data_IF_405492426883
#
_entry.id   IF_405492426883
#
_cell.length_a   1.000
_cell.length_b   1.000
_cell.length_c   1.000
_cell.angle_alpha   90.00
_cell.angle_beta   90.00
_cell.angle_gamma   90.00
#
_symmetry.space_group_name_H-M   'P 1'
#
loop_
_entity.id
_entity.type
_entity.pdbx_description
1 polymer ?
#
# COMPACT_ATOMS: atom_id res chain seq x y z
N UNK A 1 15.21 3.28 -9.40
CA UNK A 1 15.95 3.49 -8.25
C UNK A 1 15.61 3.46 -6.79
N UNK A 2 15.12 2.19 -6.27
CA UNK A 2 14.70 1.99 -4.81
C UNK A 2 15.74 2.85 -4.04
N UNK A 3 15.10 3.65 -2.89
CA UNK A 3 15.82 4.01 -1.87
C UNK A 3 16.49 2.93 -1.14
N UNK A 4 17.66 3.15 -0.72
CA UNK A 4 18.57 2.00 0.00
C UNK A 4 18.45 2.23 1.55
N UNK A 5 18.02 1.16 2.25
CA UNK A 5 17.83 1.25 3.73
C UNK A 5 19.11 0.42 4.16
N UNK A 6 20.29 1.15 5.18
CA UNK A 6 20.66 0.17 6.25
C UNK A 6 20.01 -0.18 7.48
N UNK A 7 20.19 -1.43 7.90
CA UNK A 7 19.78 -1.79 9.14
C UNK A 7 20.47 -2.32 9.85
N UNK A 8 20.80 -2.87 11.02
CA UNK A 8 22.19 -4.20 11.95
C UNK A 8 20.70 -5.27 12.36
N UNK A 9 21.26 -6.36 11.75
CA UNK A 9 20.44 -7.50 12.44
C UNK A 9 20.06 -7.75 13.77
N UNK A 10 18.80 -7.74 14.24
CA UNK A 10 18.57 -7.62 16.00
C UNK A 10 18.78 -8.90 16.46
N UNK A 11 19.21 -10.05 15.81
CA UNK A 11 19.72 -11.31 16.41
C UNK A 11 21.56 -10.97 16.56
N UNK A 12 22.21 -10.58 15.24
CA UNK A 12 23.76 -10.88 15.67
C UNK A 12 24.14 -9.42 15.14
N UNK A 13 23.58 -8.87 14.97
CA UNK A 13 24.37 -6.87 14.85
C UNK A 13 25.00 -7.12 13.12
N UNK A 14 25.34 -7.98 12.69
CA UNK A 14 25.53 -7.87 10.80
C UNK A 14 24.48 -6.91 10.45
N UNK A 15 25.30 -6.24 9.54
CA UNK A 15 24.78 -4.91 8.47
C UNK A 15 23.47 -6.11 7.25
N UNK A 16 21.95 -5.19 7.31
CA UNK A 16 21.64 -5.66 6.22
C UNK A 16 20.93 -4.85 5.46
N UNK A 17 20.73 -4.85 4.02
CA UNK A 17 20.10 -4.17 2.99
C UNK A 17 18.93 -4.15 2.66
N UNK A 18 17.82 -3.38 2.99
CA UNK A 18 16.74 -3.49 2.75
C UNK A 18 16.14 -2.42 1.95
N UNK A 19 14.71 -2.71 1.41
CA UNK A 19 14.48 -1.60 0.20
C UNK A 19 13.00 -1.42 1.40
N UNK A 20 12.47 0.42 1.29
CA UNK A 20 11.64 0.53 2.20
C UNK A 20 9.96 0.22 1.89
N UNK A 21 10.31 -0.57 0.76
CA UNK A 21 8.97 -1.72 1.00
C UNK A 21 9.37 -3.13 1.42
N UNK A 22 10.22 -3.63 1.91
CA UNK A 22 10.35 -4.80 2.62
C UNK A 22 9.47 -5.07 3.92
N UNK A 23 9.27 -6.16 3.73
CA UNK A 23 8.37 -6.47 5.34
C UNK A 23 9.45 -7.90 5.67
N UNK A 24 9.79 -8.44 5.30
CA UNK A 24 10.76 -9.57 5.53
C UNK A 24 12.31 -9.43 4.76
N UNK A 25 13.04 -9.64 5.67
CA UNK A 25 14.82 -9.88 5.45
C UNK A 25 15.17 -11.32 5.79
N UNK A 26 15.76 -11.83 5.14
CA UNK A 26 17.20 -12.83 5.39
C UNK A 26 18.72 -12.39 5.81
N UNK A 27 18.85 -12.45 6.97
CA UNK A 27 20.64 -11.25 7.27
C UNK A 27 21.02 -12.72 6.73
N UNK A 28 21.91 -12.24 5.79
CA UNK A 28 22.97 -13.04 5.44
C UNK A 28 24.39 -13.82 6.22
N UNK A 29 24.38 -13.50 7.54
CA UNK A 29 25.31 -13.66 8.00
C UNK A 29 25.03 -14.93 9.03
N UNK A 30 24.01 -14.92 10.30
CA UNK A 30 23.32 -16.08 11.20
C UNK A 30 22.19 -16.32 10.40
N UNK A 31 21.74 -15.80 8.81
CA UNK A 31 20.69 -16.27 8.51
C UNK A 31 19.17 -17.00 9.37
N UNK A 32 18.87 -15.74 9.85
CA UNK A 32 17.81 -15.70 10.54
C UNK A 32 17.55 -15.10 9.36
N UNK A 33 15.86 -15.36 9.53
CA UNK A 33 14.83 -14.86 8.76
C UNK A 33 13.57 -13.99 9.68
N UNK A 34 13.53 -12.90 9.75
CA UNK A 34 12.76 -11.52 9.82
C UNK A 34 11.17 -11.01 9.45
N UNK A 35 10.45 -11.00 10.12
CA UNK A 35 9.56 -9.96 10.00
C UNK A 35 9.86 -8.12 10.62
N UNK A 36 9.53 -7.48 10.06
CA UNK A 36 9.77 -5.88 10.57
C UNK A 36 8.11 -5.45 10.57
N UNK A 37 8.12 -5.42 11.73
CA UNK A 37 6.91 -4.36 12.00
C UNK A 37 6.62 -2.60 12.63
N UNK A 38 5.71 -2.18 12.77
CA UNK A 38 5.76 -0.80 13.22
C UNK A 38 4.66 -0.52 13.28
N UNK A 39 4.36 0.17 14.98
CA UNK A 39 3.37 0.72 15.22
C UNK A 39 2.63 1.65 14.20
N UNK A 40 2.28 1.82 13.38
CA UNK A 40 1.89 2.63 12.16
C UNK A 40 2.85 2.88 10.41
N UNK A 41 2.81 3.77 10.28
CA UNK A 41 3.72 4.33 9.14
C UNK A 41 5.11 3.85 9.72
N UNK A 42 5.96 3.54 8.66
CA UNK A 42 7.01 3.29 8.44
C UNK A 42 8.33 5.09 8.76
N UNK A 43 9.01 5.01 10.10
CA UNK A 43 9.70 5.95 10.46
C UNK A 43 11.01 5.76 9.72
N UNK A 44 11.89 7.16 8.68
CA UNK A 44 12.73 6.68 8.95
C UNK A 44 13.74 8.41 8.67
N UNK A 45 15.12 8.36 8.75
CA UNK A 45 15.75 9.57 8.68
C UNK A 45 16.75 9.56 7.91
N UNK A 46 17.20 11.02 7.33
CA UNK A 46 18.48 11.34 6.52
C UNK A 46 19.65 11.34 7.47
N UNK A 47 20.93 11.01 7.65
CA UNK A 47 21.93 11.22 8.43
C UNK A 47 22.08 12.34 8.42
N UNK A 48 23.06 13.42 9.19
CA UNK A 48 23.85 14.15 9.29
C UNK A 48 24.57 14.07 8.44
N UNK A 49 25.59 15.12 7.66
CA UNK A 49 26.55 15.21 7.06
C UNK A 49 27.58 16.45 7.30
N UNK A 50 27.33 17.25 8.32
CA UNK A 50 27.92 17.79 8.86
C UNK A 50 27.75 18.04 10.18
N UNK A 51 28.87 18.71 10.90
CA UNK A 51 29.03 18.84 12.01
C UNK A 51 28.63 20.69 12.55
N UNK A 52 27.98 20.29 13.82
CA UNK A 52 27.28 21.92 14.06
C UNK A 52 26.85 22.03 15.80
N UNK A 53 27.35 22.99 16.16
CA UNK A 53 27.01 23.56 17.95
C UNK A 53 25.74 23.33 18.25
N UNK A 54 24.88 23.90 17.28
CA UNK A 54 23.35 24.10 16.99
C UNK A 54 22.92 22.59 17.66
N UNK A 55 21.48 22.64 18.24
CA UNK A 55 20.79 21.41 18.92
C UNK A 55 20.06 20.81 16.97
N UNK A 56 20.20 19.02 17.35
CA UNK A 56 19.94 18.74 15.83
C UNK A 56 18.19 18.33 16.34
N UNK A 57 18.03 18.97 15.12
CA UNK A 57 15.83 18.39 15.43
C UNK A 57 16.14 17.81 13.75
N UNK A 58 15.27 16.67 13.87
CA UNK A 58 14.68 16.13 12.68
C UNK A 58 13.35 16.68 12.57
N UNK A 59 13.03 16.45 11.30
CA UNK A 59 12.10 17.49 11.16
C UNK A 59 10.91 16.53 10.00
N UNK A 60 9.84 16.13 9.94
CA UNK A 60 9.13 15.28 9.18
C UNK A 60 8.74 15.34 7.93
N UNK A 61 8.61 14.59 7.45
CA UNK A 61 8.30 15.06 5.85
C UNK A 61 6.93 13.45 5.45
N UNK A 62 5.83 13.63 5.37
CA UNK A 62 5.71 12.42 4.90
C UNK A 62 5.53 12.20 3.42
N UNK A 63 6.13 11.05 3.23
CA UNK A 63 6.80 10.34 1.61
C UNK A 63 5.38 9.28 1.16
N UNK A 64 5.08 9.52 -0.27
CA UNK A 64 4.02 8.48 -0.45
C UNK A 64 4.56 8.26 -2.10
N UNK A 65 4.64 6.74 -1.88
CA UNK A 65 5.16 6.01 -3.53
C UNK A 65 4.43 4.95 -3.71
N UNK A 66 3.13 5.17 -4.77
CA UNK A 66 2.65 4.46 -4.98
C UNK A 66 1.51 4.86 -6.24
N UNK A 67 0.38 4.22 -6.29
CA UNK A 67 -0.66 4.93 -7.54
C UNK A 67 -1.41 5.98 -7.02
N UNK A 68 -1.62 6.94 -7.69
CA UNK A 68 -2.61 8.04 -7.35
C UNK A 68 -3.81 7.65 -8.56
N UNK A 69 -4.95 8.06 -8.00
CA UNK A 69 -6.06 8.08 -9.42
C UNK A 69 -7.17 9.05 -9.02
N UNK A 70 -7.47 9.55 -10.07
CA UNK A 70 -8.35 10.69 -9.92
C UNK A 70 -9.59 10.27 -11.39
N UNK A 71 -10.78 10.18 -10.77
CA UNK A 71 -11.95 9.65 -11.81
C UNK A 71 -12.73 10.86 -11.85
N UNK A 72 -13.16 11.62 -12.80
CA UNK A 72 -14.00 12.57 -13.38
C UNK A 72 -15.44 12.33 -14.21
N UNK A 73 -16.64 12.73 -14.56
CA UNK A 73 -17.22 12.03 -14.87
C UNK A 73 -17.31 11.76 -16.40
N UNK A 74 -15.88 12.13 -16.80
CA UNK A 74 -15.49 11.94 -18.44
C UNK A 74 -14.32 11.49 -18.99
N UNK A 75 -13.50 11.50 -17.98
CA UNK A 75 -12.00 11.07 -17.60
C UNK A 75 -11.56 10.23 -16.88
N UNK A 76 -10.40 9.37 -16.95
CA UNK A 76 -9.74 9.02 -15.36
C UNK A 76 -8.38 8.83 -15.81
N UNK A 77 -7.96 10.11 -14.41
CA UNK A 77 -6.42 9.78 -14.78
C UNK A 77 -5.89 8.82 -13.76
N UNK A 78 -4.34 8.66 -14.47
CA UNK A 78 -3.80 7.81 -12.99
C UNK A 78 -2.08 7.60 -13.29
N UNK A 79 -1.73 7.95 -12.20
CA UNK A 79 0.13 8.42 -12.13
C UNK A 79 0.48 7.30 -11.19
N UNK A 80 1.72 7.29 -11.32
CA UNK A 80 2.41 6.68 -10.18
C UNK A 80 3.16 7.95 -9.91
N UNK A 81 3.50 7.71 -8.37
CA UNK A 81 4.12 8.72 -7.71
C UNK A 81 5.08 8.61 -6.58
N UNK A 82 6.39 9.52 -6.58
CA UNK A 82 6.90 9.38 -5.37
C UNK A 82 7.44 10.97 -5.32
N UNK A 83 6.49 10.94 -3.93
CA UNK A 83 6.35 12.36 -3.49
C UNK A 83 6.29 12.85 -1.89
N UNK A 84 7.05 14.04 -1.33
CA UNK A 84 6.98 14.30 0.02
C UNK A 84 6.68 15.35 0.04
N UNK A 85 6.15 15.72 1.16
CA UNK A 85 5.61 17.27 1.47
C UNK A 85 5.79 17.05 2.95
N UNK A 86 6.31 18.45 3.27
CA UNK A 86 6.66 18.53 4.80
C UNK A 86 5.07 18.54 5.73
N UNK A 87 5.47 17.56 6.78
CA UNK A 87 4.36 17.15 7.45
C UNK A 87 4.26 18.05 8.48
N UNK A 88 4.80 19.40 9.13
CA UNK A 88 4.46 20.30 9.95
C UNK A 88 3.89 21.60 8.97
N UNK A 89 3.78 22.36 10.07
CA UNK A 89 3.37 24.11 9.26
C UNK A 89 4.38 24.68 9.92
N UNK A 90 5.34 24.74 8.72
CA UNK A 90 6.65 25.90 8.94
C UNK A 90 7.05 26.26 7.86
N UNK A 91 7.21 27.95 7.67
CA UNK A 91 7.06 28.80 6.23
C UNK A 91 8.46 28.88 5.81
N UNK A 92 9.36 28.76 7.24
CA UNK A 92 10.91 28.50 6.95
C UNK A 92 11.66 27.03 6.49
N UNK A 93 10.83 26.20 6.51
CA UNK A 93 11.64 24.65 6.14
C UNK A 93 11.07 25.24 4.82
N UNK A 94 11.79 23.75 3.78
CA UNK A 94 11.86 23.41 2.72
C UNK A 94 9.93 22.49 2.66
N UNK A 95 9.32 22.61 1.59
CA UNK A 95 8.01 22.35 0.85
C UNK A 95 8.32 20.92 1.20
N UNK A 96 9.37 20.55 0.38
CA UNK A 96 9.80 19.15 -0.03
C UNK A 96 11.11 19.09 0.43
N UNK A 97 11.95 17.31 0.57
CA UNK A 97 13.18 17.12 0.38
C UNK A 97 13.62 16.95 -1.12
N UNK A 98 12.61 17.11 -1.73
CA UNK A 98 13.04 17.31 -3.38
C UNK A 98 13.40 15.88 -3.50
N UNK A 99 14.11 15.64 -4.25
CA UNK A 99 14.86 14.48 -4.58
C UNK A 99 15.50 13.30 -3.79
N UNK A 100 15.75 13.86 -2.48
CA UNK A 100 16.61 13.37 -1.12
C UNK A 100 16.01 11.90 -1.04
N UNK A 101 14.77 11.94 -0.74
CA UNK A 101 14.31 10.85 -0.36
C UNK A 101 14.56 9.73 -0.99
N UNK A 102 14.53 9.35 -2.32
CA UNK A 102 14.61 8.62 -3.40
C UNK A 102 16.09 8.41 -4.22
N UNK A 103 17.21 9.55 -3.43
CA UNK A 103 18.83 9.57 -3.97
C UNK A 103 19.51 9.18 -2.66
N UNK A 104 18.57 9.18 -1.42
CA UNK A 104 20.37 9.37 -0.46
C UNK A 104 19.94 7.85 0.43
N UNK A 105 20.94 7.54 1.02
CA UNK A 105 20.61 6.45 1.80
C UNK A 105 19.79 6.77 3.02
N UNK A 106 18.44 6.23 3.20
CA UNK A 106 17.65 6.25 4.36
C UNK A 106 17.73 4.85 5.73
N UNK A 107 17.82 5.29 7.03
CA UNK A 107 18.08 4.78 7.84
C UNK A 107 16.77 4.63 8.89
N UNK A 108 16.45 3.28 9.86
CA UNK A 108 15.23 3.51 10.63
C UNK A 108 15.57 4.59 11.88
N UNK A 109 14.18 5.05 12.31
CA UNK A 109 14.01 5.86 13.68
C UNK A 109 14.07 5.00 14.44
N UNK A 110 15.33 4.91 15.57
CA UNK A 110 15.55 3.86 16.24
C UNK A 110 15.41 4.58 17.91
N UNK A 111 14.90 4.24 18.84
CA UNK A 111 15.29 5.01 20.67
C UNK A 111 16.21 5.81 20.30
N UNK A 112 17.54 4.73 20.19
CA UNK A 112 18.82 5.03 20.54
C UNK A 112 19.56 6.62 20.27
N UNK A 113 18.27 6.76 18.67
CA UNK A 113 18.85 7.88 17.37
C UNK A 113 19.25 9.31 18.07
N UNK A 114 20.72 9.72 18.16
CA UNK A 114 20.25 10.93 18.25
C UNK A 114 19.65 12.34 17.46
N UNK A 115 19.22 13.31 18.25
CA UNK A 115 18.74 14.56 18.15
C UNK A 115 17.16 14.19 18.95
N UNK A 116 16.31 15.19 18.52
CA UNK A 116 14.93 15.81 18.72
C UNK A 116 13.92 15.47 17.50
N UNK A 117 12.98 15.41 17.33
CA UNK A 117 11.86 14.60 16.56
C UNK A 117 10.64 15.23 16.76
N UNK A 118 10.55 16.54 15.70
CA UNK A 118 9.26 16.98 15.54
C UNK A 118 8.17 16.04 15.31
N UNK A 119 7.14 15.69 16.00
CA UNK A 119 5.79 15.18 15.50
C UNK A 119 5.28 15.76 14.04
N UNK A 120 4.31 14.79 13.65
CA UNK A 120 3.99 15.14 12.47
C UNK A 120 2.57 16.03 12.68
N UNK A 121 2.78 17.20 12.40
CA UNK A 121 0.92 17.88 12.25
C UNK A 121 -0.05 17.88 11.78
N UNK A 122 0.35 17.95 10.91
CA UNK A 122 -0.72 17.04 9.62
C UNK A 122 -0.98 15.52 9.69
N UNK A 123 -1.79 15.52 9.60
CA UNK A 123 -1.99 13.82 9.50
C UNK A 123 -1.98 12.95 8.18
N UNK A 124 -2.00 11.99 8.18
CA UNK A 124 -1.75 11.15 7.05
C UNK A 124 -2.75 11.76 6.04
N UNK A 125 -3.89 11.34 6.34
CA UNK A 125 -5.07 11.48 5.34
C UNK A 125 -5.13 12.58 4.88
N UNK A 126 -5.10 14.37 5.64
CA UNK A 126 -5.03 15.39 5.05
C UNK A 126 -3.97 15.52 4.24
N UNK A 127 -2.31 15.00 4.29
CA UNK A 127 -1.28 14.51 3.78
C UNK A 127 -1.87 14.23 2.20
N UNK A 128 -2.65 12.77 1.79
CA UNK A 128 -3.34 12.00 0.72
C UNK A 128 -3.94 13.51 -0.08
N UNK A 129 -4.89 14.10 0.81
CA UNK A 129 -5.82 14.87 0.18
C UNK A 129 -4.71 16.55 -0.07
N UNK A 130 -3.94 16.54 0.11
CA UNK A 130 -2.93 18.14 -0.06
C UNK A 130 -2.18 17.46 -1.36
N UNK A 131 -1.65 16.03 -1.01
CA UNK A 131 -0.97 15.45 -2.68
C UNK A 131 -1.40 15.56 -3.72
N UNK A 132 -2.65 15.15 -3.85
CA UNK A 132 -3.68 14.87 -5.11
C UNK A 132 -4.05 16.50 -5.15
N UNK A 133 -4.10 17.24 -4.63
CA UNK A 133 -4.52 18.54 -5.30
C UNK A 133 -3.27 19.24 -5.86
N UNK A 134 -1.73 18.70 -5.40
CA UNK A 134 -0.72 19.54 -5.79
C UNK A 134 0.02 19.01 -6.44
N UNK A 135 -0.61 17.39 -7.28
CA UNK A 135 -0.09 17.10 -8.34
C UNK A 135 -0.01 17.73 -9.87
N UNK A 136 1.59 17.98 -10.38
CA UNK A 136 0.96 18.75 -11.73
C UNK A 136 0.81 17.78 -12.84
N UNK A 137 -0.13 18.18 -13.65
CA UNK A 137 -0.55 17.46 -14.72
C UNK A 137 -1.99 16.47 -14.85
N UNK A 138 -2.35 16.76 -13.22
CA UNK A 138 -3.76 16.67 -13.01
C UNK A 138 -4.48 17.92 -13.07
N UNK A 139 -5.37 18.20 -14.40
CA UNK A 139 -5.85 19.30 -14.01
C UNK A 139 -6.95 19.56 -13.11
N UNK A 140 -6.85 20.69 -12.18
CA UNK A 140 -7.98 21.11 -11.66
C UNK A 140 -9.42 21.04 -12.01
N UNK A 141 -9.91 20.17 -12.28
CA UNK A 141 -10.84 19.95 -12.72
C UNK A 141 -12.15 20.10 -11.99
N UNK A 142 -12.90 21.14 -12.38
CA UNK A 142 -14.33 21.89 -11.65
C UNK A 142 -15.17 20.72 -11.73
N UNK A 143 -15.41 19.83 -10.95
CA UNK A 143 -16.33 18.75 -10.29
C UNK A 143 -16.37 17.77 -9.92
N UNK A 144 -17.04 17.44 -9.68
CA UNK A 144 -17.12 16.19 -8.53
C UNK A 144 -15.95 15.09 -8.99
N UNK A 145 -15.36 14.12 -8.37
CA UNK A 145 -14.12 13.51 -8.50
C UNK A 145 -13.90 12.21 -7.24
N UNK A 146 -13.87 10.66 -8.03
CA UNK A 146 -13.48 9.56 -7.20
C UNK A 146 -11.56 10.18 -7.22
N UNK A 147 -11.19 10.10 -6.28
CA UNK A 147 -9.67 10.22 -5.63
C UNK A 147 -9.32 9.11 -5.07
N UNK A 148 -8.26 8.17 -5.08
CA UNK A 148 -7.92 6.68 -4.44
C UNK A 148 -6.17 6.99 -4.64
N UNK A 149 -5.48 6.52 -3.44
CA UNK A 149 -4.10 6.51 -3.10
C UNK A 149 -4.67 4.46 -3.25
N UNK A 150 -3.27 4.17 -4.22
CA UNK A 150 -3.29 2.35 -3.68
C UNK A 150 -2.08 1.76 -4.30
N UNK A 151 -1.62 0.80 -3.89
CA UNK A 151 -0.52 -0.01 -3.46
C UNK A 151 0.79 1.02 -3.20
N UNK A 152 0.32 2.22 -1.82
CA UNK A 152 1.73 3.00 -1.71
C UNK A 152 2.40 2.73 -0.60
N UNK A 153 3.55 3.29 -0.25
CA UNK A 153 4.76 3.24 0.75
C UNK A 153 4.31 4.77 1.28
N UNK A 154 3.18 4.74 2.48
CA UNK A 154 3.45 5.79 3.12
C UNK A 154 4.39 5.78 4.16
N UNK A 155 5.34 6.79 4.57
CA UNK A 155 6.35 6.58 5.24
C UNK A 155 6.56 8.50 5.81
N UNK A 156 7.20 8.47 7.05
CA UNK A 156 7.40 9.34 7.10
C UNK A 156 9.06 9.22 7.07
N UNK A 157 9.99 10.83 6.69
CA UNK A 157 11.11 10.68 6.47
C UNK A 157 11.58 11.78 7.01
N UNK A 158 12.29 11.73 8.24
CA UNK A 158 12.71 12.89 9.16
C UNK A 158 14.16 13.51 7.86
N UNK A 159 14.07 14.65 8.32
CA UNK A 159 15.20 15.59 7.64
C UNK A 159 15.96 15.90 8.80
N UNK A 160 17.51 16.06 8.87
CA UNK A 160 18.13 16.57 10.03
C UNK A 160 18.44 18.34 9.60
N UNK A 161 18.08 18.90 10.75
CA UNK A 161 18.08 20.26 10.84
C UNK A 161 19.03 20.93 11.73
N UNK A 162 19.82 21.37 12.34
CA UNK A 162 20.64 22.38 13.35
C UNK A 162 20.04 23.44 13.28
N UNK A 163 19.34 23.50 14.62
CA UNK A 163 18.75 24.83 15.58
C UNK A 163 19.67 25.71 16.44
N UNK A 164 19.88 27.13 16.16
CA UNK A 164 20.63 27.86 16.96
C UNK A 164 20.13 29.28 17.21
N UNK A 165 20.88 30.37 16.70
CA UNK A 165 20.14 31.54 16.19
C UNK A 165 19.69 31.07 14.55
N UNK A 166 20.19 30.50 14.10
CA UNK A 166 19.34 29.75 12.41
C UNK A 166 18.85 28.87 12.72
N UNK A 167 18.02 28.53 11.53
CA UNK A 167 18.46 26.73 11.09
C UNK A 167 19.24 26.36 10.35
N UNK A 168 19.84 25.19 9.91
CA UNK A 168 20.52 25.01 9.27
C UNK A 168 21.06 23.69 8.60
N UNK A 169 20.71 23.71 7.57
CA UNK A 169 20.29 21.89 6.94
C UNK A 169 21.39 21.05 7.21
N UNK A 170 21.51 20.00 7.46
CA UNK A 170 22.72 19.13 8.51
C UNK A 170 22.88 18.27 7.32
N UNK A 171 22.22 18.42 6.18
CA UNK A 171 23.10 17.70 5.37
C UNK A 171 23.84 18.64 3.96
N UNK A 172 23.28 19.59 3.82
CA UNK A 172 24.23 20.44 2.71
C UNK A 172 24.85 21.92 3.36
N UNK A 173 24.81 22.37 4.77
CA UNK A 173 24.72 23.19 5.62
C UNK A 173 24.84 24.46 5.55
N UNK A 174 23.33 24.49 4.47
CA UNK A 174 22.75 25.44 4.11
C UNK A 174 21.79 26.46 4.74
N UNK A 175 21.92 27.72 5.56
CA UNK A 175 20.97 28.72 6.00
C UNK A 175 19.48 28.33 5.22
N UNK A 176 18.58 28.14 6.37
CA UNK A 176 17.52 27.56 5.86
C UNK A 176 16.57 28.67 6.54
N UNK A 177 16.94 29.69 7.13
CA UNK A 177 16.14 30.60 7.97
C UNK A 177 16.65 30.92 9.09
N UNK A 178 15.89 31.82 10.20
CA UNK A 178 15.66 32.43 11.34
C UNK A 178 15.53 31.30 12.15
N UNK A 179 15.71 30.68 13.46
CA UNK A 179 15.42 29.93 14.77
C UNK A 179 14.10 30.17 14.68
N UNK A 180 13.23 28.96 14.35
CA UNK A 180 11.86 28.73 14.48
C UNK A 180 10.95 27.85 15.28
N UNK A 181 12.11 26.70 15.67
CA UNK A 181 11.25 25.64 15.76
C UNK A 181 11.51 25.61 17.08
N UNK A 182 10.75 25.61 18.23
CA UNK A 182 10.19 25.18 19.08
C UNK A 182 10.92 24.09 19.82
N UNK A 183 11.75 23.65 20.85
CA UNK A 183 12.31 22.31 21.30
C UNK A 183 11.48 22.08 21.89
N UNK A 184 10.45 22.36 22.96
CA UNK A 184 9.52 22.09 23.69
C UNK A 184 8.34 21.02 23.25
N UNK A 185 8.32 21.21 21.67
CA UNK A 185 7.33 20.44 20.70
C UNK A 185 8.11 19.55 20.22
N UNK A 186 9.49 19.27 20.17
CA UNK A 186 10.21 17.68 19.75
C UNK A 186 10.52 16.99 20.87
N UNK A 187 10.72 15.83 20.04
CA UNK A 187 10.64 14.32 21.12
C UNK A 187 11.79 13.73 20.81
N UNK A 188 12.08 12.82 22.15
CA UNK A 188 13.15 11.76 21.30
C UNK A 188 12.39 11.11 20.63
N UNK A 189 13.36 10.40 19.85
CA UNK A 189 13.23 9.58 19.02
C UNK A 189 11.90 7.94 19.37
N UNK A 190 11.52 8.30 18.25
CA UNK A 190 9.92 6.99 18.99
C UNK A 190 10.53 5.64 18.15
N UNK A 191 10.53 4.83 19.12
CA UNK A 191 10.55 3.37 18.81
C UNK A 191 9.52 2.73 18.48
N UNK A 192 9.32 2.73 17.21
CA UNK A 192 7.71 1.70 16.71
C UNK A 192 8.23 0.77 16.10
N UNK A 193 9.77 0.22 15.80
CA UNK A 193 9.65 -0.82 15.34
C UNK A 193 10.18 -2.31 15.65
N UNK A 194 8.99 -3.48 15.45
CA UNK A 194 9.36 -4.52 16.22
C UNK A 194 9.58 -6.00 15.27
N UNK A 195 9.84 -6.60 15.78
CA UNK A 195 10.47 -8.15 14.85
C UNK A 195 10.02 -9.03 15.23
N UNK A 196 9.83 -9.83 14.32
CA UNK A 196 8.99 -11.52 15.10
C UNK A 196 9.67 -12.42 14.05
N UNK A 197 10.05 -13.36 14.73
CA UNK A 197 10.21 -14.69 13.79
C UNK A 197 9.11 -15.05 12.40
N UNK A 198 10.34 -15.51 11.25
CA UNK A 198 8.93 -15.63 10.38
C UNK A 198 9.03 -17.28 10.20
N UNK A 199 8.55 -17.70 11.68
CA UNK A 199 7.74 -19.38 11.99
C UNK A 199 6.19 -19.39 12.24
N UNK A 200 5.89 -20.42 11.91
CA UNK A 200 4.48 -20.99 11.74
C UNK A 200 4.02 -20.87 13.23
N UNK A 201 2.94 -19.79 13.86
CA UNK A 201 2.59 -19.84 14.94
C UNK A 201 1.91 -21.39 15.16
N UNK A 202 1.51 -22.29 14.65
CA UNK A 202 0.75 -23.32 14.67
C UNK A 202 2.06 -24.70 15.06
N UNK A 203 2.74 -24.87 14.39
CA UNK A 203 3.58 -25.58 14.36
C UNK A 203 4.94 -25.71 14.25
N UNK A 204 5.77 -24.35 14.35
CA UNK A 204 6.96 -23.53 14.45
C UNK A 204 7.84 -24.00 12.92
N UNK A 205 6.99 -24.40 12.24
CA UNK A 205 8.15 -24.83 10.88
C UNK A 205 8.03 -22.71 9.88
N UNK A 206 8.96 -23.09 8.90
CA UNK A 206 9.46 -21.69 8.32
C UNK A 206 8.01 -21.19 7.61
N UNK A 207 7.53 -19.95 7.52
CA UNK A 207 6.71 -19.45 7.11
C UNK A 207 7.38 -19.25 5.25
N UNK A 208 6.49 -19.77 4.60
CA UNK A 208 6.95 -18.76 3.37
C UNK A 208 6.31 -17.71 2.87
N UNK A 209 7.13 -16.49 2.36
CA UNK A 209 6.88 -15.27 1.83
C UNK A 209 7.93 -14.58 1.26
N UNK A 210 7.55 -13.80 0.23
CA UNK A 210 8.41 -12.99 -0.63
C UNK A 210 8.85 -11.61 0.34
N UNK A 211 10.03 -10.65 0.02
CA UNK A 211 10.16 -9.64 1.15
C UNK A 211 9.09 -8.41 1.29
N UNK A 212 8.03 -8.58 0.18
CA UNK A 212 7.13 -7.47 0.33
C UNK A 212 6.00 -7.91 0.71
N UNK A 213 6.15 -9.46 1.27
CA UNK A 213 4.53 -10.10 1.56
C UNK A 213 3.83 -10.18 2.69
N UNK A 214 2.73 -9.67 3.01
CA UNK A 214 1.88 -8.93 3.90
C UNK A 214 1.02 -10.68 4.08
N UNK A 215 1.20 -11.76 3.65
CA UNK A 215 0.81 -12.87 4.08
C UNK A 215 2.03 -13.66 3.92
N UNK A 216 1.63 -14.99 4.73
CA UNK A 216 2.74 -16.14 4.52
C UNK A 216 1.82 -17.54 4.53
N UNK A 217 2.58 -18.01 4.01
CA UNK A 217 1.82 -19.65 4.08
C UNK A 217 3.02 -20.81 4.43
N UNK A 218 2.39 -21.57 5.50
CA UNK A 218 3.52 -22.63 5.95
C UNK A 218 3.49 -24.29 5.01
N UNK A 219 4.01 -24.53 4.69
CA UNK A 219 4.38 -25.80 3.43
C UNK A 219 3.79 -27.01 4.40
N UNK A 220 4.07 -26.65 5.86
CA UNK A 220 3.64 -28.09 6.54
C UNK A 220 2.80 -28.29 7.44
N UNK A 221 2.02 -27.25 7.71
CA UNK A 221 0.69 -27.19 7.90
C UNK A 221 -1.07 -26.98 7.55
N UNK A 222 -0.51 -26.52 5.98
CA UNK A 222 -1.34 -25.59 5.31
C UNK A 222 -2.30 -24.88 5.81
N UNK A 223 -1.41 -23.79 6.35
CA UNK A 223 -2.22 -22.80 6.85
C UNK A 223 -1.15 -21.42 6.06
N UNK A 224 -2.12 -20.28 6.35
CA UNK A 224 -1.87 -18.62 5.76
C UNK A 224 -1.90 -17.76 6.93
N UNK A 225 -1.14 -16.71 7.61
CA UNK A 225 -1.08 -15.99 8.18
C UNK A 225 -0.80 -14.67 8.10
N UNK A 226 -1.43 -13.58 8.43
CA UNK A 226 -1.07 -12.26 8.40
C UNK A 226 -0.18 -11.90 9.37
N UNK A 227 1.41 -11.45 9.25
CA UNK A 227 2.00 -10.95 9.97
C UNK A 227 1.51 -9.75 10.96
N UNK A 228 2.22 -10.15 12.64
CA UNK A 228 1.58 -9.06 13.78
C UNK A 228 3.00 -9.28 14.66
N UNK A 229 2.84 -8.80 15.25
CA UNK A 229 3.93 -7.86 16.14
C UNK A 229 3.86 -9.51 17.74
N UNK A 230 2.54 -9.61 17.68
CA UNK A 230 2.25 -10.56 18.85
C UNK A 230 2.18 -11.86 18.23
N UNK A 231 2.79 -12.40 16.76
CA UNK A 231 2.60 -13.63 16.01
C UNK A 231 1.53 -13.82 14.93
N UNK A 232 1.04 -12.86 14.58
CA UNK A 232 0.21 -12.81 13.21
C UNK A 232 -0.94 -13.31 13.75
N UNK A 233 -2.40 -12.53 12.61
CA UNK A 233 -3.47 -13.80 12.87
C UNK A 233 -3.34 -14.41 11.50
N UNK A 234 -4.46 -15.69 11.79
CA UNK A 234 -4.58 -16.80 10.80
C UNK A 234 -5.36 -16.14 9.78
N UNK A 235 -5.29 -16.43 8.88
CA UNK A 235 -6.60 -16.30 7.59
C UNK A 235 -6.45 -17.50 6.75
N UNK A 236 -8.05 -17.28 6.27
CA UNK A 236 -8.51 -18.50 5.56
C UNK A 236 -8.03 -17.97 4.03
N UNK A 237 -7.64 -18.40 3.13
CA UNK A 237 -6.91 -18.42 1.67
C UNK A 237 -8.03 -18.76 1.23
N UNK A 238 -8.65 -18.50 0.02
CA UNK A 238 -10.19 -19.02 -0.80
C UNK A 238 -9.22 -19.54 -2.15
N UNK A 239 -9.36 -20.24 -3.09
CA UNK A 239 -8.76 -20.77 -4.06
C UNK A 239 -10.13 -21.12 -5.45
N UNK A 240 -10.03 -19.90 -6.43
CA UNK A 240 -10.77 -20.34 -7.56
C UNK A 240 -10.44 -21.47 -8.30
N UNK A 241 -11.35 -23.12 -8.42
CA UNK A 241 -11.20 -23.98 -8.70
C UNK A 241 -11.12 -23.10 -10.36
N UNK A 242 -10.25 -24.99 -10.63
CA UNK A 242 -9.83 -25.03 -12.76
C UNK A 242 -9.58 -25.96 -12.80
N UNK A 243 -10.17 -26.48 -14.01
CA UNK A 243 -9.93 -27.76 -14.65
C UNK A 243 -8.61 -28.15 -15.56
N UNK A 244 -7.73 -26.94 -15.76
CA UNK A 244 -6.28 -26.71 -16.29
C UNK A 244 -5.37 -27.00 -15.07
N UNK A 245 -4.57 -27.60 -15.03
CA UNK A 245 -3.44 -26.81 -13.86
C UNK A 245 -2.79 -25.83 -14.05
N UNK A 246 -3.13 -24.98 -12.83
CA UNK A 246 -2.58 -23.68 -12.79
C UNK A 246 -0.64 -23.92 -12.63
N UNK A 247 -0.47 -22.87 -13.31
CA UNK A 247 1.35 -22.25 -12.98
C UNK A 247 1.30 -21.43 -12.19
N UNK A 248 0.94 -20.79 -11.85
CA UNK A 248 0.39 -19.91 -10.75
C UNK A 248 -0.74 -18.98 -10.33
N UNK A 249 -0.74 -18.77 -8.94
CA UNK A 249 -2.46 -18.20 -8.47
C UNK A 249 -1.82 -16.49 -8.19
N UNK A 250 -3.21 -15.66 -8.54
CA UNK A 250 -2.53 -14.49 -8.29
C UNK A 250 -3.68 -13.86 -7.13
N UNK A 251 -3.25 -12.95 -6.03
CA UNK A 251 -4.22 -13.12 -5.10
C UNK A 251 -5.14 -11.59 -5.54
N UNK A 252 -6.15 -11.92 -5.08
CA UNK A 252 -7.48 -11.01 -5.24
C UNK A 252 -7.89 -10.73 -3.63
N UNK A 253 -8.41 -9.48 -3.01
CA UNK A 253 -9.13 -9.08 -2.52
C UNK A 253 -10.45 -9.33 -2.18
N UNK A 254 -11.45 -9.93 -1.72
CA UNK A 254 -12.76 -10.10 -1.74
C UNK A 254 -13.16 -9.05 -0.61
N UNK A 255 -14.05 -7.92 -1.34
CA UNK A 255 -14.69 -6.63 -0.18
C UNK A 255 -15.86 -6.41 -0.07
N UNK A 256 -16.36 -6.55 0.56
CA UNK A 256 -17.93 -6.68 1.69
C UNK A 256 -17.90 -5.35 1.50
N UNK A 257 -19.19 -4.44 1.55
CA UNK A 257 -19.39 -2.99 1.65
C UNK A 257 -20.65 -2.43 1.87
N UNK A 258 -20.21 -1.47 2.75
CA UNK A 258 -22.26 -0.74 3.45
C UNK A 258 -22.08 0.75 2.53
N UNK A 259 -22.93 0.90 1.94
CA UNK A 259 -23.31 2.16 1.22
C UNK A 259 -24.11 2.55 1.65
N UNK A 260 -23.86 4.17 2.11
CA UNK A 260 -23.83 5.14 2.54
C UNK A 260 -24.94 6.13 1.76
N UNK A 261 -26.05 6.44 1.47
CA UNK A 261 -26.69 7.27 0.68
C UNK A 261 -27.28 6.89 -0.80
N UNK A 262 -26.90 5.51 -0.83
CA UNK A 262 -26.73 4.90 -2.27
C UNK A 262 -27.11 3.11 -1.62
N UNK A 263 -27.96 2.56 -2.99
CA UNK A 263 -27.94 1.29 -2.63
C UNK A 263 -26.84 0.81 -3.80
N UNK A 264 -25.84 -0.39 -3.08
CA UNK A 264 -24.95 -1.30 -3.54
C UNK A 264 -24.68 -2.02 -2.44
N UNK A 265 -25.74 -3.01 -2.28
CA UNK A 265 -25.74 -4.50 -1.05
C UNK A 265 -25.92 -5.32 -2.30
N UNK A 266 -26.51 -5.66 -3.27
CA UNK A 266 -27.15 -6.67 -4.03
C UNK A 266 -26.20 -6.14 -5.78
N UNK A 267 -26.34 -7.42 -6.54
CA UNK A 267 -26.20 -7.34 -8.19
C UNK A 267 -26.95 -6.87 -8.52
N UNK A 268 -28.06 -6.73 -8.35
CA UNK A 268 -28.83 -5.65 -8.97
C UNK A 268 -28.96 -4.05 -8.55
N UNK A 269 -28.32 -4.09 -7.40
CA UNK A 269 -28.06 -2.28 -7.02
C UNK A 269 -26.97 -2.27 -8.10
N UNK A 270 -25.95 -3.10 -8.24
CA UNK A 270 -24.97 -2.67 -8.56
C UNK A 270 -25.22 -2.23 -10.46
N UNK A 271 -26.24 -2.89 -10.25
CA UNK A 271 -26.51 -3.08 -12.17
C UNK A 271 -27.36 -1.56 -12.49
N UNK A 272 -28.38 -1.38 -11.47
CA UNK A 272 -29.39 0.08 -11.26
C UNK A 272 -28.14 1.23 -11.55
N UNK A 273 -27.57 0.99 -10.41
CA UNK A 273 -26.54 2.02 -10.37
C UNK A 273 -25.59 2.25 -11.06
N UNK A 274 -24.89 2.04 -11.91
CA UNK A 274 -23.38 1.84 -12.66
C UNK A 274 -24.24 1.95 -13.72
N UNK A 275 -25.56 1.13 -14.30
CA UNK A 275 -26.21 0.84 -15.55
C UNK A 275 -25.14 0.55 -16.57
N UNK A 276 -24.88 -0.77 -15.86
CA UNK A 276 -23.99 -1.79 -16.53
C UNK A 276 -25.72 -2.37 -17.83
N UNK A 277 -24.93 -2.77 -19.41
CA UNK A 277 -25.54 -2.88 -20.25
C UNK A 277 -25.70 -4.89 -20.02
N UNK A 278 -26.73 -4.89 -19.07
CA UNK A 278 -26.72 -6.63 -18.24
C UNK A 278 -28.30 -6.27 -18.00
N UNK A 279 -29.31 -7.19 -18.47
CA UNK A 279 -30.07 -7.89 -18.35
C UNK A 279 -30.10 -8.35 -16.59
N UNK A 280 -31.06 -7.73 -15.89
CA UNK A 280 -31.90 -8.17 -14.75
C UNK A 280 -32.08 -9.40 -14.24
N UNK A 281 -31.79 -10.35 -13.87
CA UNK A 281 -32.71 -11.76 -13.35
C UNK A 281 -32.80 -11.45 -12.02
N UNK A 282 -33.92 -12.14 -11.97
CA UNK A 282 -34.29 -12.31 -10.47
C UNK A 282 -32.77 -12.83 -9.40
N UNK A 283 -32.47 -13.58 -9.47
CA UNK A 283 -31.33 -14.33 -8.80
C UNK A 283 -30.60 -13.12 -8.08
N UNK A 284 -30.26 -11.90 -9.04
CA UNK A 284 -29.38 -10.57 -8.72
C UNK A 284 -29.59 -10.12 -8.09
N UNK A 285 -31.34 -10.23 -7.35
CA UNK A 285 -31.91 -9.39 -6.55
C UNK A 285 -31.79 -9.69 -4.94
N UNK A 286 -31.02 -10.92 -5.02
CA UNK A 286 -30.63 -11.28 -3.26
C UNK A 286 -28.96 -11.47 -3.17
N UNK A 287 -28.29 -11.72 -4.23
CA UNK A 287 -27.68 -12.10 -4.37
C UNK A 287 -26.49 -10.92 -4.11
N UNK A 288 -25.61 -10.73 -2.90
CA UNK A 288 -24.84 -10.16 -2.55
C UNK A 288 -23.14 -9.65 -3.45
N UNK A 289 -23.67 -8.40 -3.30
CA UNK A 289 -22.49 -8.01 -4.28
C UNK A 289 -21.44 -7.55 -3.31
N UNK A 290 -19.72 -8.24 -4.04
CA UNK A 290 -18.33 -7.46 -3.61
C UNK A 290 -17.61 -7.36 -4.56
N UNK A 291 -16.62 -6.12 -4.03
CA UNK A 291 -15.49 -5.93 -5.13
C UNK A 291 -14.58 -7.16 -5.01
N UNK A 292 -13.69 -7.33 -6.16
CA UNK A 292 -12.80 -7.97 -6.23
C UNK A 292 -11.65 -6.93 -6.72
N UNK A 293 -10.39 -6.49 -6.32
CA UNK A 293 -9.80 -6.08 -6.35
C UNK A 293 -8.07 -6.73 -6.33
N UNK A 294 -6.89 -6.80 -7.24
CA UNK A 294 -5.90 -7.32 -6.94
C UNK A 294 -5.30 -7.05 -5.48
N UNK A 295 -4.74 -7.92 -4.82
CA UNK A 295 -4.02 -7.78 -3.56
C UNK A 295 -2.47 -7.59 -3.72
N UNK A 296 -2.02 -6.98 -4.97
CA UNK A 296 -0.61 -6.96 -5.22
C UNK A 296 -1.06 -5.82 -5.90
N UNK A 297 0.89 -5.17 -5.72
CA UNK A 297 0.77 -4.20 -6.74
C UNK A 297 0.87 -4.08 -8.06
N UNK A 298 0.29 -2.93 -8.72
CA UNK A 298 0.60 -3.62 -10.56
C UNK A 298 0.12 -2.05 -11.00
N UNK A 299 0.85 -1.41 -11.75
CA UNK A 299 0.28 -0.59 -12.94
C UNK A 299 -0.47 -0.24 -12.85
N UNK A 300 -1.19 1.61 -12.47
CA UNK A 300 -2.78 1.59 -12.25
C UNK A 300 -3.77 1.31 -13.58
N UNK A 301 -3.30 1.44 -14.51
CA UNK A 301 -4.50 0.93 -15.30
C UNK A 301 -4.74 -0.28 -15.29
N UNK A 302 -3.94 -0.92 -15.41
CA UNK A 302 -4.35 -2.70 -15.07
C UNK A 302 -4.70 -2.96 -13.60
N UNK A 303 -4.26 -2.36 -13.06
CA UNK A 303 -4.97 -2.31 -11.40
C UNK A 303 -7.12 -2.18 -11.41
N UNK A 304 -7.20 -1.02 -12.14
CA UNK A 304 -8.53 -0.80 -12.49
C UNK A 304 -8.95 -1.91 -13.24
N UNK A 305 -8.59 -2.23 -14.53
CA UNK A 305 -9.25 -3.24 -15.31
C UNK A 305 -9.48 -4.65 -14.81
N UNK A 306 -8.40 -5.15 -13.84
CA UNK A 306 -8.44 -6.64 -13.36
C UNK A 306 -9.59 -6.57 -12.36
N UNK A 307 -9.57 -5.25 -11.35
CA UNK A 307 -10.75 -5.22 -10.16
C UNK A 307 -12.09 -5.01 -10.98
N UNK A 308 -12.31 -4.28 -11.86
CA UNK A 308 -13.44 -3.99 -12.78
C UNK A 308 -13.60 -5.68 -12.99
N UNK A 309 -13.16 -6.38 -14.27
CA UNK A 309 -13.50 -7.54 -14.48
C UNK A 309 -13.87 -8.88 -13.41
N UNK A 310 -12.78 -8.65 -12.46
CA UNK A 310 -13.03 -9.72 -11.58
C UNK A 310 -13.96 -9.42 -10.84
N UNK A 311 -14.45 -8.01 -10.56
CA UNK A 311 -15.75 -7.96 -9.91
C UNK A 311 -17.34 -7.90 -10.12
N UNK A 312 -16.96 -7.92 -11.62
CA UNK A 312 -18.20 -8.33 -12.48
C UNK A 312 -17.95 -9.67 -13.01
N UNK A 313 -17.13 -10.61 -12.57
CA UNK A 313 -17.11 -12.37 -12.69
C UNK A 313 -18.03 -12.73 -11.67
N UNK A 314 -17.14 -12.41 -10.55
CA UNK A 314 -18.11 -13.08 -9.43
C UNK A 314 -17.66 -14.22 -9.48
N UNK A 315 -16.06 -14.50 -9.35
CA UNK A 315 -15.70 -15.68 -9.15
C UNK A 315 -16.29 -16.70 -7.97
N UNK A 316 -16.44 -18.08 -7.74
CA UNK A 316 -16.98 -18.85 -6.91
C UNK A 316 -15.41 -19.62 -6.24
N UNK A 317 -14.63 -18.96 -5.10
CA UNK A 317 -13.61 -19.37 -4.46
C UNK A 317 -14.12 -20.02 -3.35
N UNK A 318 -13.77 -21.48 -3.16
CA UNK A 318 -14.16 -22.18 -1.76
C UNK A 318 -12.80 -22.09 -0.68
N UNK A 319 -13.11 -22.39 -0.14
CA UNK A 319 -12.08 -22.70 1.02
C UNK A 319 -11.34 -23.96 0.61
N UNK A 320 -9.87 -24.55 0.83
CA UNK A 320 -9.48 -25.62 0.35
C UNK A 320 -8.68 -26.26 2.06
N UNK A 321 -9.17 -27.56 1.97
CA UNK A 321 -8.29 -28.47 3.11
C UNK A 321 -6.82 -28.10 3.27
N UNK A 322 -6.09 -28.24 1.58
CA UNK A 322 -4.67 -27.64 1.40
C UNK A 322 -4.46 -27.11 0.95
N UNK A 323 -2.88 -26.44 1.03
CA UNK A 323 -2.75 -24.88 0.38
C UNK A 323 -2.46 -25.81 -1.07
N UNK A 324 -2.46 -25.34 -2.22
CA UNK A 324 -1.86 -25.62 -3.25
C UNK A 324 -0.59 -25.58 -3.45
N UNK A 325 0.31 -26.53 -3.92
CA UNK A 325 1.95 -26.57 -4.57
C UNK A 325 2.77 -25.85 -5.12
N UNK A 326 0.98 -25.02 -6.25
CA UNK A 326 1.51 -23.99 -7.20
C UNK A 326 1.89 -23.10 -6.58
N UNK A 327 2.99 -21.69 -7.47
CA UNK A 327 3.54 -20.98 -6.66
C UNK A 327 2.26 -19.96 -6.38
N UNK A 328 2.33 -19.11 -5.32
CA UNK A 328 1.55 -18.37 -5.24
C UNK A 328 1.76 -16.76 -5.19
N UNK A 329 1.57 -15.95 -5.84
CA UNK A 329 2.07 -14.30 -6.33
C UNK A 329 1.77 -13.65 -5.08
N UNK A 330 2.80 -12.96 -4.29
CA UNK A 330 2.91 -12.75 -2.76
C UNK A 330 1.93 -11.51 -2.73
N UNK A 331 1.04 -11.32 -1.70
CA UNK A 331 0.08 -10.32 -1.33
C UNK A 331 1.22 -9.31 -0.91
N UNK A 332 0.94 -8.04 -1.52
CA UNK A 332 1.53 -6.85 -1.59
C UNK A 332 0.99 -5.42 -1.24
N UNK A 333 -0.55 -5.59 -1.21
CA UNK A 333 -1.10 -4.55 -1.38
C UNK A 333 -2.19 -5.02 0.34
N UNK A 334 -1.98 -4.46 1.27
CA UNK A 334 -2.67 -4.23 2.09
C UNK A 334 -4.64 -4.25 2.08
N UNK A 335 -5.23 -4.70 2.62
CA UNK A 335 -6.81 -4.83 3.04
C UNK A 335 -7.42 -3.36 3.11
N UNK A 336 -6.69 -1.94 3.90
CA UNK A 336 -6.97 -1.11 4.15
C UNK A 336 -6.42 -0.17 2.92
N UNK A 337 -5.48 -0.67 2.12
CA UNK A 337 -5.84 0.37 0.89
C UNK A 337 -6.44 -0.45 -0.33
N UNK A 338 -6.89 -1.41 -0.36
CA UNK A 338 -7.73 -1.90 -1.07
C UNK A 338 -8.78 -2.00 -0.98
N UNK A 339 -9.46 -1.39 0.45
CA UNK A 339 -10.99 -0.64 0.79
C UNK A 339 -10.75 0.96 0.00
N UNK A 340 -9.75 1.93 0.13
CA UNK A 340 -9.34 3.08 -0.06
C UNK A 340 -9.94 3.03 -2.00
N UNK A 341 -9.57 1.86 -2.34
CA UNK A 341 -9.46 1.87 -4.23
C UNK A 341 -10.76 1.84 -4.55
N UNK A 342 -11.56 1.32 -3.65
CA UNK A 342 -13.19 0.71 -3.38
C UNK A 342 -14.05 2.41 -4.57
N UNK A 343 -13.93 3.31 -4.11
CA UNK A 343 -14.32 4.35 -5.01
C UNK A 343 -14.07 4.60 -6.28
N UNK A 344 -12.82 4.49 -6.61
CA UNK A 344 -12.84 4.46 -8.24
C UNK A 344 -12.70 3.34 -8.63
N UNK A 345 -12.89 2.04 -8.31
CA UNK A 345 -13.28 1.31 -8.63
C UNK A 345 -14.39 0.88 -9.24
N UNK A 346 -15.15 1.14 -8.53
CA UNK A 346 -16.85 1.69 -8.66
C UNK A 346 -17.12 2.31 -9.89
N UNK A 347 -16.42 3.91 -9.96
CA UNK A 347 -16.49 4.54 -11.26
C UNK A 347 -15.93 4.12 -12.46
N UNK A 348 -15.08 2.86 -12.42
CA UNK A 348 -14.64 2.27 -13.33
C UNK A 348 -15.72 1.03 -13.83
N UNK A 349 -16.47 0.62 -12.84
CA UNK A 349 -17.45 -0.58 -13.37
C UNK A 349 -18.96 0.55 -14.04
N UNK A 350 -19.34 1.40 -14.10
CA UNK A 350 -19.81 2.46 -14.62
C UNK A 350 -19.51 3.04 -15.52
N UNK A 351 -20.15 2.54 -17.13
CA UNK A 351 -19.77 3.16 -18.44
C UNK A 351 -20.38 4.22 -18.53
N UNK A 352 -21.56 4.92 -17.85
CA UNK A 352 -21.73 5.94 -18.24
C UNK A 352 -21.26 6.69 -16.51
N UNK A 353 -19.58 7.34 -16.59
CA UNK A 353 -19.89 8.06 -15.12
C UNK A 353 -20.59 9.13 -14.75
N UNK A 354 -20.96 10.36 -15.89
CA UNK A 354 -21.73 11.04 -16.03
C UNK A 354 -23.07 11.07 -15.31
N UNK A 355 -23.57 9.58 -15.13
CA UNK A 355 -24.91 9.10 -14.41
C UNK A 355 -25.01 8.68 -12.96
N UNK A 356 -23.35 8.10 -12.81
CA UNK A 356 -22.92 7.58 -11.44
C UNK A 356 -22.65 8.51 -10.34
N UNK A 357 -22.20 10.11 -10.85
CA UNK A 357 -21.68 10.98 -9.82
C UNK A 357 -22.97 11.55 -9.08
N UNK A 358 -23.93 11.81 -9.72
CA UNK A 358 -25.24 12.22 -9.03
C UNK A 358 -25.73 11.23 -7.59
N UNK A 359 -25.94 9.78 -8.22
CA UNK A 359 -26.26 9.17 -7.81
C UNK A 359 -25.54 8.43 -5.99
N UNK A 360 -24.55 9.11 -6.59
CA UNK A 360 -23.32 8.99 -5.02
C UNK A 360 -22.79 10.24 -4.09
N UNK A 361 -23.53 11.35 -4.67
CA UNK A 361 -23.43 12.13 -4.39
C UNK A 361 -23.40 12.57 -2.61
N UNK A 362 -22.80 12.69 -1.81
CA UNK A 362 -22.74 12.26 -0.34
C UNK A 362 -23.18 11.79 0.57
N UNK A 363 -22.94 10.66 -0.69
CA UNK A 363 -22.61 8.66 -0.24
C UNK A 363 -21.13 8.67 0.26
N UNK A 364 -21.19 7.53 0.98
CA UNK A 364 -19.95 6.54 1.41
C UNK A 364 -20.08 5.23 1.22
N UNK A 365 -18.67 4.45 1.17
CA UNK A 365 -18.97 3.48 0.91
C UNK A 365 -18.09 2.87 2.83
N UNK A 366 -18.57 1.72 3.36
CA UNK A 366 -17.61 1.62 4.72
C UNK A 366 -17.58 0.22 4.24
N UNK A 367 -16.18 0.29 4.76
CA UNK A 367 -15.75 -1.16 5.28
C UNK A 367 -16.27 -2.32 5.29
N UNK A 368 -16.06 -3.21 5.31
CA UNK A 368 -17.14 -4.60 5.75
C UNK A 368 -16.18 -5.64 5.70
N UNK A 369 -16.23 -7.17 6.13
CA UNK A 369 -15.56 -7.91 5.47
C UNK A 369 -14.43 -8.10 4.26
N UNK A 370 -13.59 -8.34 4.31
CA UNK A 370 -12.39 -8.77 3.35
C UNK A 370 -11.77 -10.53 3.87
N UNK A 371 -12.05 -10.56 2.84
CA UNK A 371 -11.08 -12.74 2.54
C UNK A 371 -10.16 -12.18 0.92
N UNK A 372 -9.66 -13.28 1.12
CA UNK A 372 -8.19 -13.42 -0.33
C UNK A 372 -8.61 -14.66 -0.73
N UNK A 373 -8.75 -14.32 -2.01
CA UNK A 373 -9.08 -15.13 -2.93
C UNK A 373 -7.91 -15.43 -4.02
N UNK A 374 -7.60 -16.29 -4.42
CA UNK A 374 -6.73 -16.99 -5.18
C UNK A 374 -7.04 -17.63 -6.57
N UNK A 375 -6.75 -16.08 -7.89
CA UNK A 375 -7.36 -17.15 -8.55
C UNK A 375 -6.10 -17.34 -9.90
N UNK A 376 -6.75 -18.96 -10.59
CA UNK A 376 -5.49 -19.72 -11.36
C UNK A 376 -5.23 -18.83 -12.70
N UNK A 377 -3.97 -19.17 -12.97
CA UNK A 377 -3.43 -18.65 -14.26
C UNK A 377 -2.42 -20.02 -14.74
N UNK A 378 -2.89 -19.63 -15.98
CA UNK A 378 -1.82 -20.64 -16.91
C UNK A 378 -1.26 -20.02 -17.68
N UNK A 379 0.49 -20.31 -17.94
CA UNK A 379 1.69 -19.68 -18.45
C UNK A 379 1.57 -19.45 -20.29
N UNK A 380 1.40 -18.97 -20.76
CA UNK A 380 1.65 -19.21 -21.88
C UNK A 380 3.41 -17.93 -22.50
N UNK A 381 3.73 -17.52 -23.72
CA UNK A 381 4.81 -17.30 -23.87
C UNK A 381 5.22 -15.43 -23.43
N UNK A 382 4.15 -14.64 -23.53
CA UNK A 382 4.54 -13.39 -22.52
C UNK A 382 3.67 -13.01 -21.62
N UNK A 383 2.60 -13.93 -21.41
CA UNK A 383 1.47 -13.44 -20.30
C UNK A 383 1.26 -14.97 -19.57
N UNK A 384 0.54 -14.59 -18.60
CA UNK A 384 -0.65 -15.40 -17.40
C UNK A 384 -1.81 -15.33 -18.13
N UNK A 385 -2.57 -16.38 -18.53
CA UNK A 385 -4.26 -16.19 -18.48
C UNK A 385 -5.07 -16.89 -17.54
N UNK A 386 -6.11 -16.04 -17.09
CA UNK A 386 -7.12 -16.84 -16.49
C UNK A 386 -8.39 -16.96 -17.70
N UNK A 387 -8.30 -19.08 -17.39
CA UNK A 387 -9.22 -19.56 -18.19
C UNK A 387 -10.11 -19.46 -18.34
N UNK A 388 -11.01 -19.14 -17.57
CA UNK A 388 -12.91 -19.23 -17.43
C UNK A 388 -12.88 -17.42 -18.30
N UNK A 389 -12.68 -16.71 -17.91
CA UNK A 389 -12.60 -15.13 -17.93
C UNK A 389 -11.67 -14.76 -19.23
N UNK A 390 -10.62 -15.61 -19.88
CA UNK A 390 -10.03 -15.01 -20.86
C UNK A 390 -9.21 -13.32 -20.18
N UNK A 391 -8.89 -13.92 -19.13
CA UNK A 391 -7.89 -12.76 -18.84
C UNK A 391 -6.76 -12.56 -18.94
N UNK A 392 -5.96 -12.05 -19.46
CA UNK A 392 -4.62 -11.82 -19.82
C UNK A 392 -4.02 -10.92 -18.68
N UNK A 393 -2.73 -11.60 -18.42
CA UNK A 393 -1.68 -10.72 -17.71
C UNK A 393 -0.10 -10.80 -18.42
N UNK A 394 0.81 -9.83 -18.73
CA UNK A 394 1.93 -9.44 -18.99
C UNK A 394 2.63 -10.01 -17.77
N UNK A 395 3.62 -11.18 -18.03
CA UNK A 395 4.50 -11.74 -17.19
C UNK A 395 5.29 -10.46 -16.48
N UNK A 396 5.78 -9.35 -17.37
CA UNK A 396 6.43 -8.29 -16.96
C UNK A 396 5.64 -7.20 -15.83
N UNK A 397 4.38 -7.28 -15.96
CA UNK A 397 3.50 -6.72 -15.19
C UNK A 397 3.50 -6.68 -14.19
N UNK A 398 3.72 -8.30 -13.52
CA UNK A 398 3.91 -9.03 -11.85
C UNK A 398 5.29 -8.90 -11.90
N UNK A 399 6.37 -8.48 -12.82
CA UNK A 399 7.71 -8.00 -11.85
C UNK A 399 7.93 -6.38 -12.02
N UNK A 400 7.14 -5.69 -12.52
CA UNK A 400 6.77 -4.34 -12.28
C UNK A 400 6.10 -3.64 -10.58
N UNK A 401 5.47 -4.97 -10.30
CA UNK A 401 4.58 -4.69 -9.19
C UNK A 401 5.69 -4.68 -7.75
N UNK A 402 6.65 -5.43 -7.70
CA UNK A 402 7.63 -5.80 -7.00
C UNK A 402 8.63 -4.33 -6.69
N UNK A 403 8.91 -3.52 -7.87
CA UNK A 403 9.61 -2.71 -8.02
C UNK A 403 9.15 -0.94 -7.98
N UNK A 404 7.15 -1.24 -7.96
CA UNK A 404 6.48 -0.25 -7.58
C UNK A 404 6.86 0.64 -6.11
#
# INVERSE_FOLDING_TARGET
MTGHLSHQCPQCGAPVALEETDRIFSCPFCQVRLFIHSSGPFEYRLKPRISHPGTLIHVPYWRFRGNAFVLGPQNTQHKILDSNLLAVTNPALPPSLGLRAQAMELSFVEPATEGLFLPPTIPSVDFKSRLLRALPGLPAQRGPKLTACVGDNLSLVYQPVFQSHELVDAITGEHLGPACIDPAEAQKAPGKLKFSSTLCPKCGWDLIGDRQSLVQTCPHCDTAWEPGPEGGQPITPHFLHTQEKPDIYLPFWNLSVRAKGFRLQTWADLIRLTNLPRALLPWMESTAFSFRVPAFKIRPGLFLNLSAQVSLYQPEAPALEVLPRTPLHPVTLPREEAFQALPVVLGRLAPARKNLFPKIQGGSLRAGEASIEYLPFVEGPREFVQPEMNMAIQKNALFWSTTL
#
